data_IF_958437262815
#
_entry.id   IF_958437262815
#
_cell.length_a   1.000
_cell.length_b   1.000
_cell.length_c   1.000
_cell.angle_alpha   90.00
_cell.angle_beta   90.00
_cell.angle_gamma   90.00
#
_symmetry.space_group_name_H-M   'P 1'
#
loop_
_entity.id
_entity.type
_entity.pdbx_description
1 polymer ?
#
# COMPACT_ATOMS: atom_id res chain seq x y z
N UNK A 1 11.35 -11.12 12.38
CA UNK A 1 12.14 -11.42 11.19
C UNK A 1 12.54 -12.64 11.46
N UNK A 2 11.78 -14.19 10.77
CA UNK A 2 12.71 -15.16 10.66
C UNK A 2 13.94 -14.92 10.28
N UNK A 3 14.94 -16.17 10.52
CA UNK A 3 16.25 -15.90 9.89
C UNK A 3 15.84 -16.29 8.75
N UNK A 4 16.62 -15.63 7.17
CA UNK A 4 17.02 -15.31 6.21
C UNK A 4 16.01 -14.20 5.44
N UNK A 5 15.00 -13.83 6.39
CA UNK A 5 14.39 -12.41 6.05
C UNK A 5 14.66 -11.08 6.10
N UNK A 6 15.00 -10.49 5.42
CA UNK A 6 14.63 -8.83 5.40
C UNK A 6 13.75 -7.58 4.89
N UNK A 7 13.92 -6.90 5.30
CA UNK A 7 12.85 -5.50 4.67
C UNK A 7 13.36 -4.22 5.47
N UNK A 8 13.64 -3.24 3.90
CA UNK A 8 14.16 -2.42 3.97
C UNK A 8 12.85 -1.24 3.52
N UNK A 9 12.33 -0.03 4.42
CA UNK A 9 11.31 0.74 3.76
C UNK A 9 12.02 2.14 3.65
N UNK A 10 12.12 2.82 3.11
CA UNK A 10 12.59 4.11 3.41
C UNK A 10 11.91 5.25 2.61
N UNK A 11 11.60 6.38 2.12
CA UNK A 11 11.55 7.16 0.82
C UNK A 11 13.21 8.53 0.40
N UNK A 12 13.29 9.08 -0.28
CA UNK A 12 13.68 9.92 -0.13
C UNK A 12 13.53 11.36 -0.57
N UNK A 13 14.64 12.31 -0.16
CA UNK A 13 14.04 13.53 0.11
C UNK A 13 13.90 14.69 -0.83
N UNK A 14 14.46 13.94 -2.05
CA UNK A 14 14.62 14.70 -3.88
C UNK A 14 13.33 13.68 -4.47
N UNK A 15 13.25 12.64 -3.91
CA UNK A 15 11.26 12.30 -4.48
C UNK A 15 10.16 11.79 -2.97
N UNK A 16 9.78 13.35 -2.72
CA UNK A 16 8.86 13.28 -1.74
C UNK A 16 7.73 11.97 -1.65
N UNK A 17 7.25 12.22 -3.13
CA UNK A 17 5.83 11.84 -3.42
C UNK A 17 6.72 9.83 -3.80
N UNK A 18 7.44 9.78 -3.61
CA UNK A 18 7.64 8.17 -3.36
C UNK A 18 7.96 7.47 -2.62
N UNK A 19 7.52 6.46 -2.48
CA UNK A 19 8.12 5.08 -0.61
C UNK A 19 8.52 4.02 -1.86
N UNK A 20 9.81 3.77 -1.01
CA UNK A 20 10.67 2.35 -0.92
C UNK A 20 10.28 0.85 -0.21
N UNK A 21 10.20 0.30 -1.01
CA UNK A 21 10.42 -1.10 -0.40
C UNK A 21 11.26 -1.88 -0.79
N UNK A 22 12.31 -2.89 -0.23
CA UNK A 22 13.18 -3.43 -0.76
C UNK A 22 12.83 -4.84 0.45
N UNK A 23 13.06 -6.19 -0.37
CA UNK A 23 12.32 -7.20 1.30
C UNK A 23 12.35 -8.42 0.60
N UNK A 24 12.97 -9.03 1.59
CA UNK A 24 13.06 -10.61 1.03
C UNK A 24 12.29 -11.48 2.32
N UNK A 25 11.24 -12.30 1.77
CA UNK A 25 10.45 -12.78 2.10
C UNK A 25 10.27 -14.19 2.48
N UNK A 26 9.65 -15.13 3.44
CA UNK A 26 10.22 -16.56 3.30
C UNK A 26 8.82 -17.26 4.16
N UNK A 27 8.19 -16.71 4.96
CA UNK A 27 7.22 -17.05 5.67
C UNK A 27 6.16 -16.05 6.01
N UNK A 28 6.41 -14.87 5.21
CA UNK A 28 5.59 -13.76 5.65
C UNK A 28 4.56 -14.10 5.00
N UNK A 29 2.96 -13.48 5.96
CA UNK A 29 1.65 -13.00 5.34
C UNK A 29 1.45 -11.97 5.85
N UNK A 30 1.25 -11.52 4.47
CA UNK A 30 0.10 -9.81 4.56
C UNK A 30 -1.55 -10.52 4.76
N UNK A 31 -1.82 -9.76 6.12
CA UNK A 31 -3.55 -10.24 5.83
C UNK A 31 -3.63 -9.09 4.48
N UNK A 32 -5.20 -9.25 4.61
CA UNK A 32 -5.93 -8.32 3.33
C UNK A 32 -5.63 -6.62 4.16
N UNK A 33 -5.08 -6.22 3.35
CA UNK A 33 -5.03 -4.73 3.49
C UNK A 33 -4.96 -3.92 2.00
N UNK A 34 -4.96 -2.48 2.04
CA UNK A 34 -5.09 -1.76 1.18
C UNK A 34 -4.02 -0.92 0.93
N UNK A 35 -3.35 0.22 0.15
CA UNK A 35 -2.39 1.37 0.11
C UNK A 35 -3.12 2.37 -0.31
N UNK A 36 -2.59 3.93 0.25
CA UNK A 36 -3.04 4.94 -0.50
C UNK A 36 -2.90 5.10 -1.84
N UNK A 37 -1.72 5.05 -2.01
CA UNK A 37 -0.57 4.93 -3.00
C UNK A 37 -0.97 3.52 -3.81
N UNK A 38 -0.51 3.65 -5.50
CA UNK A 38 0.22 2.62 -6.03
C UNK A 38 0.89 1.89 -5.62
N UNK A 39 0.90 0.24 -5.73
CA UNK A 39 2.16 -0.61 -5.60
C UNK A 39 2.58 -0.82 -7.12
N UNK A 40 3.66 -0.93 -7.00
CA UNK A 40 4.39 -1.49 -8.58
C UNK A 40 5.60 -2.29 -7.70
N UNK A 41 5.39 -3.64 -8.18
CA UNK A 41 6.50 -4.48 -7.54
C UNK A 41 7.24 -5.22 -7.99
N UNK A 42 8.12 -5.48 -8.34
CA UNK A 42 9.33 -6.00 -8.96
C UNK A 42 9.51 -7.07 -8.72
N UNK A 43 9.51 -8.16 -8.96
CA UNK A 43 9.87 -9.54 -8.22
C UNK A 43 11.30 -9.99 -9.25
N UNK A 44 12.20 -9.79 -8.06
CA UNK A 44 13.67 -10.27 -8.41
C UNK A 44 14.83 -11.48 -8.14
N UNK A 45 13.77 -12.57 -7.05
CA UNK A 45 13.81 -14.21 -6.68
C UNK A 45 12.73 -14.42 -6.50
N UNK A 46 12.42 -15.92 -6.34
CA UNK A 46 11.05 -16.50 -6.00
C UNK A 46 9.95 -16.03 -7.12
N UNK A 47 8.85 -16.21 -5.91
CA UNK A 47 7.42 -16.11 -6.87
C UNK A 47 6.75 -15.73 -5.36
N UNK A 48 6.15 -14.47 -5.93
CA UNK A 48 4.84 -13.46 -4.52
C UNK A 48 3.94 -14.07 -5.24
N UNK A 49 3.08 -14.43 -4.25
CA UNK A 49 1.74 -14.79 -4.61
C UNK A 49 0.24 -14.22 -3.68
N UNK A 50 -0.77 -13.27 -4.61
CA UNK A 50 -1.37 -12.43 -3.33
C UNK A 50 -3.31 -12.85 -4.37
N UNK A 51 -3.76 -12.62 -3.01
CA UNK A 51 -5.29 -12.37 -3.63
C UNK A 51 -5.71 -10.81 -3.86
N UNK A 52 -6.45 -11.09 -4.97
CA UNK A 52 -6.94 -9.86 -5.72
C UNK A 52 -8.13 -9.71 -6.33
N UNK A 53 -9.01 -9.25 -6.08
CA UNK A 53 -10.26 -9.69 -7.40
C UNK A 53 -11.07 -10.39 -6.87
N UNK A 54 -10.77 -11.32 -6.18
CA UNK A 54 -11.15 -12.82 -5.28
C UNK A 54 -10.58 -13.99 -6.31
N UNK A 55 -9.29 -13.67 -7.37
CA UNK A 55 -8.51 -14.56 -7.62
C UNK A 55 -7.23 -14.58 -7.35
N UNK A 56 -6.15 -15.61 -7.31
CA UNK A 56 -5.24 -15.37 -6.54
C UNK A 56 -4.05 -15.54 -8.27
N UNK A 57 -3.02 -14.53 -7.69
CA UNK A 57 -2.24 -14.05 -8.73
C UNK A 57 -1.18 -14.73 -8.32
N UNK A 58 0.40 -14.97 -9.51
CA UNK A 58 1.48 -15.76 -9.25
C UNK A 58 2.36 -14.73 -9.70
N UNK A 59 3.54 -14.06 -9.45
CA UNK A 59 4.90 -13.69 -9.82
C UNK A 59 5.40 -14.07 -9.91
N UNK A 60 6.77 -14.27 -10.65
CA UNK A 60 8.25 -14.68 -11.03
C UNK A 60 8.95 -13.66 -11.33
N UNK A 61 9.89 -14.26 -11.20
CA UNK A 61 11.01 -12.94 -11.88
C UNK A 61 10.58 -12.91 -13.16
N UNK A 62 11.31 -10.86 -12.98
CA UNK A 62 10.63 -10.59 -14.65
C UNK A 62 9.29 -10.23 -14.39
N UNK A 63 8.69 -10.32 -13.52
CA UNK A 63 7.30 -9.89 -13.13
C UNK A 63 7.11 -8.97 -12.50
N UNK A 64 6.04 -8.09 -12.66
CA UNK A 64 5.63 -6.92 -11.90
C UNK A 64 4.06 -7.23 -11.26
N UNK A 65 4.23 -7.03 -9.91
CA UNK A 65 2.44 -6.98 -9.16
C UNK A 65 2.32 -5.75 -9.07
N UNK A 66 0.77 -5.38 -9.81
CA UNK A 66 0.51 -4.12 -10.08
C UNK A 66 -1.02 -3.72 -9.07
N UNK A 67 -1.06 -2.75 -8.23
CA UNK A 67 -2.18 -2.90 -7.77
C UNK A 67 -2.35 -1.06 -7.33
N UNK A 68 -3.93 -0.66 -7.50
CA UNK A 68 -4.12 0.62 -7.47
C UNK A 68 -4.61 0.95 -5.58
N UNK A 69 -4.37 2.36 -6.13
CA UNK A 69 -5.02 2.89 -4.52
C UNK A 69 -6.19 2.00 -4.31
N UNK A 70 -6.65 1.74 -2.79
CA UNK A 70 -7.37 1.69 -1.81
C UNK A 70 -7.97 0.41 -2.48
N UNK A 71 -7.56 -0.44 -3.22
CA UNK A 71 -7.86 -1.91 -3.33
C UNK A 71 -7.14 -3.08 -2.46
N UNK A 72 -7.95 -3.54 -1.99
CA UNK A 72 -7.85 -4.99 -1.05
C UNK A 72 -7.11 -6.24 -1.39
N UNK A 73 -5.95 -6.65 -0.93
CA UNK A 73 -5.29 -7.57 -1.04
C UNK A 73 -4.56 -8.09 -0.62
N UNK A 74 -3.73 -9.30 -0.34
CA UNK A 74 -2.82 -9.67 0.39
C UNK A 74 -1.56 -10.19 -0.17
N UNK A 75 -0.66 -10.99 0.67
CA UNK A 75 0.84 -11.17 0.00
C UNK A 75 1.25 -12.76 0.84
N UNK A 76 1.66 -13.41 -0.11
CA UNK A 76 2.80 -14.43 0.75
C UNK A 76 3.55 -15.25 -0.41
N UNK A 77 4.46 -16.15 -0.06
CA UNK A 77 5.38 -16.68 -0.75
C UNK A 77 4.44 -18.29 -1.72
N UNK A 78 4.43 -17.63 -2.79
CA UNK A 78 4.23 -18.99 -4.21
C UNK A 78 4.82 -19.59 -3.87
N UNK A 79 6.42 -19.80 -3.36
CA UNK A 79 6.95 -21.34 -3.21
C UNK A 79 7.32 -21.35 -2.20
N UNK A 80 8.00 -22.29 -1.55
CA UNK A 80 8.54 -22.54 -0.10
C UNK A 80 9.95 -21.32 -0.08
N UNK A 81 10.53 -21.32 -1.16
CA UNK A 81 11.89 -20.80 -0.97
C UNK A 81 11.84 -18.82 -0.77
N UNK A 82 10.37 -18.61 -1.25
CA UNK A 82 9.82 -17.14 -0.51
C UNK A 82 9.66 -16.57 -1.81
N UNK A 83 10.13 -15.18 -1.40
CA UNK A 83 10.15 -14.02 -2.87
C UNK A 83 11.45 -13.05 -2.48
N UNK A 84 11.99 -11.91 -3.15
CA UNK A 84 12.55 -10.65 -3.09
C UNK A 84 12.21 -9.71 -3.91
N UNK A 85 11.60 -8.95 -3.50
CA UNK A 85 11.23 -7.75 -4.54
C UNK A 85 11.61 -6.17 -4.49
N UNK A 86 11.54 -5.77 -5.43
CA UNK A 86 11.78 -4.12 -4.95
C UNK A 86 10.47 -3.48 -5.41
N UNK A 87 10.19 -2.41 -4.45
CA UNK A 87 8.89 -1.85 -4.63
C UNK A 87 8.22 -0.52 -4.71
N UNK A 88 7.82 0.48 -5.74
CA UNK A 88 7.63 1.48 -5.63
C UNK A 88 6.13 1.63 -5.17
N UNK A 89 6.09 2.86 -4.36
CA UNK A 89 4.87 3.14 -4.05
C UNK A 89 4.79 4.99 -4.03
N UNK A 90 4.30 5.07 -5.64
CA UNK A 90 3.85 6.70 -5.81
C UNK A 90 2.97 7.31 -5.50
N UNK A 91 2.69 8.26 -5.28
CA UNK A 91 1.33 8.69 -4.75
C UNK A 91 0.27 9.17 -6.01
N UNK A 92 -0.35 9.10 -5.79
CA UNK A 92 -1.48 8.89 -6.70
C UNK A 92 -1.54 10.57 -8.19
N UNK A 93 -1.48 11.48 -7.29
CA UNK A 93 -0.90 12.85 -7.54
C UNK A 93 0.15 12.58 -8.48
N UNK A 94 1.41 11.89 -7.98
CA UNK A 94 2.74 11.83 -9.22
C UNK A 94 2.14 10.56 -10.57
N UNK A 95 1.47 10.10 -10.08
CA UNK A 95 0.70 8.69 -11.38
C UNK A 95 -0.26 9.70 -12.68
N UNK A 96 -1.32 10.47 -11.53
CA UNK A 96 -1.62 11.50 -12.24
C UNK A 96 -1.15 12.02 -13.86
N UNK A 97 -0.16 12.65 -13.22
CA UNK A 97 0.53 13.61 -13.91
C UNK A 97 1.44 13.02 -15.28
N UNK A 98 2.36 11.60 -14.65
CA UNK A 98 2.93 11.24 -15.61
C UNK A 98 1.63 10.60 -17.09
N UNK A 99 0.23 10.10 -16.15
CA UNK A 99 -0.59 9.77 -16.88
C UNK A 99 -1.14 10.58 -18.15
N UNK A 100 -1.13 11.71 -17.78
CA UNK A 100 -1.89 12.88 -18.69
C UNK A 100 -0.62 13.40 -19.80
N UNK A 101 0.90 13.29 -19.28
CA UNK A 101 1.33 13.89 -20.47
C UNK A 101 1.94 12.05 -21.52
N UNK A 102 1.38 11.24 -21.05
CA UNK A 102 2.52 10.15 -21.66
C UNK A 102 1.34 9.04 -22.36
N UNK A 103 -0.55 9.45 -21.93
CA UNK A 103 -1.28 8.09 -21.81
C UNK A 103 -2.54 9.28 -22.80
N UNK A 104 -3.56 8.17 -23.41
CA UNK A 104 -4.87 8.88 -23.53
C UNK A 104 -5.73 8.75 -22.77
N UNK A 105 -5.08 8.01 -21.36
CA UNK A 105 -6.62 7.44 -19.93
C UNK A 105 -7.06 8.97 -19.81
N UNK A 106 -8.63 8.79 -20.09
CA UNK A 106 -9.52 9.97 -19.17
C UNK A 106 -9.83 8.99 -17.93
N UNK A 107 -9.78 10.65 -16.89
CA UNK A 107 -10.37 10.24 -15.76
C UNK A 107 -9.22 9.47 -14.67
N UNK A 108 -9.02 9.10 -13.68
CA UNK A 108 -8.37 8.54 -12.85
C UNK A 108 -7.84 7.56 -13.40
N UNK A 109 -6.25 7.39 -14.11
CA UNK A 109 -5.49 6.20 -14.56
C UNK A 109 -5.84 5.35 -13.39
N UNK A 110 -5.31 3.91 -13.89
CA UNK A 110 -4.85 2.43 -13.13
C UNK A 110 -4.22 1.31 -14.04
N UNK A 111 -3.97 0.76 -13.08
CA UNK A 111 -3.51 -0.72 -14.18
C UNK A 111 -5.16 -1.61 -13.93
N UNK A 112 -5.21 -2.13 -15.55
CA UNK A 112 -6.48 -2.99 -15.70
C UNK A 112 -6.29 -4.28 -15.45
N UNK A 113 -4.90 -5.31 -15.15
CA UNK A 113 -4.66 -6.27 -14.68
C UNK A 113 -3.68 -6.15 -13.20
N UNK A 114 -3.67 -6.83 -12.46
CA UNK A 114 -2.78 -7.15 -11.14
C UNK A 114 -1.53 -7.01 -11.00
N UNK A 115 -1.25 -8.34 -12.34
CA UNK A 115 -0.12 -8.66 -12.84
C UNK A 115 0.25 -8.68 -14.17
N UNK A 116 1.61 -8.27 -14.40
CA UNK A 116 1.89 -8.63 -15.81
C UNK A 116 3.48 -9.26 -15.72
N UNK A 117 3.70 -9.88 -16.80
CA UNK A 117 5.40 -10.40 -17.30
C UNK A 117 6.00 -9.23 -18.33
N UNK A 118 6.57 -8.45 -17.26
CA UNK A 118 7.23 -6.76 -18.04
C UNK A 118 8.76 -6.82 -17.73
N UNK A 119 9.43 -7.34 -18.14
CA UNK A 119 11.12 -7.41 -17.71
C UNK A 119 11.69 -6.09 -17.98
N UNK A 120 11.11 -5.63 -18.36
CA UNK A 120 11.29 -3.73 -19.19
C UNK A 120 10.95 -2.85 -18.05
N UNK A 121 9.95 -2.85 -17.42
CA UNK A 121 9.43 -2.23 -16.69
C UNK A 121 9.92 -2.76 -15.20
N UNK A 122 10.26 -3.61 -15.05
CA UNK A 122 10.93 -4.61 -13.74
C UNK A 122 12.42 -3.74 -13.85
N UNK A 123 13.17 -3.79 -14.67
CA UNK A 123 14.26 -3.04 -14.26
C UNK A 123 14.40 -1.88 -14.77
N UNK A 124 13.08 -0.89 -14.79
CA UNK A 124 13.24 0.80 -14.45
C UNK A 124 12.90 0.66 -12.96
N UNK A 125 12.10 -0.22 -12.30
CA UNK A 125 11.52 -0.10 -10.79
C UNK A 125 12.71 -0.14 -10.00
N UNK A 126 13.82 -1.74 -10.45
CA UNK A 126 15.13 -1.70 -9.76
C UNK A 126 16.05 -0.43 -10.10
N UNK A 127 16.01 -0.19 -11.34
CA UNK A 127 17.05 0.72 -11.22
C UNK A 127 16.57 2.47 -10.55
N UNK A 128 15.11 2.78 -10.25
CA UNK A 128 14.71 3.38 -9.33
C UNK A 128 15.51 3.15 -8.09
N UNK A 129 15.53 2.23 -7.49
CA UNK A 129 16.21 1.88 -6.34
C UNK A 129 17.57 1.81 -5.86
N UNK A 130 18.50 1.60 -7.39
CA UNK A 130 19.70 1.51 -7.16
C UNK A 130 20.29 2.79 -7.37
N UNK A 131 19.56 3.94 -8.18
CA UNK A 131 19.83 5.27 -8.47
C UNK A 131 19.64 5.76 -7.36
N UNK A 132 18.55 5.96 -6.42
CA UNK A 132 18.84 6.33 -5.12
C UNK A 132 19.80 6.46 -4.09
N UNK A 133 20.51 4.84 -4.33
CA UNK A 133 21.34 4.56 -3.36
C UNK A 133 22.60 5.34 -3.90
N UNK A 134 22.96 5.44 -4.95
CA UNK A 134 23.75 6.55 -5.53
C UNK A 134 23.51 7.57 -5.27
N UNK A 135 22.68 8.27 -4.71
CA UNK A 135 22.28 9.62 -4.59
C UNK A 135 21.85 10.57 -5.91
N UNK A 136 21.35 9.90 -6.92
CA UNK A 136 21.37 10.40 -8.21
C UNK A 136 19.34 10.11 -8.57
N UNK A 137 19.32 10.97 -8.16
CA UNK A 137 17.93 12.15 -8.23
C UNK A 137 17.45 11.52 -9.13
N UNK A 138 18.18 12.31 -10.52
CA UNK A 138 17.73 12.93 -11.93
C UNK A 138 17.52 11.65 -12.43
N UNK A 139 18.44 10.16 -12.54
CA UNK A 139 18.26 9.46 -12.79
C UNK A 139 17.17 8.33 -12.47
N UNK A 140 17.10 8.51 -10.88
CA UNK A 140 15.45 7.48 -10.51
C UNK A 140 14.27 8.61 -11.03
N UNK A 141 14.22 9.75 -10.81
CA UNK A 141 12.90 10.07 -11.23
C UNK A 141 12.95 9.85 -12.84
N UNK A 142 13.91 9.74 -13.71
CA UNK A 142 14.01 9.57 -15.19
C UNK A 142 12.99 8.13 -15.41
N UNK A 143 13.55 6.78 -14.42
CA UNK A 143 13.70 5.36 -14.67
C UNK A 143 12.09 5.70 -13.91
N UNK A 144 11.45 5.96 -13.06
CA UNK A 144 10.38 6.47 -12.31
C UNK A 144 9.05 6.27 -13.57
N UNK A 145 9.57 7.80 -14.10
CA UNK A 145 8.66 8.33 -15.10
C UNK A 145 8.46 7.06 -16.46
N UNK A 146 9.56 6.39 -16.83
CA UNK A 146 9.62 4.97 -17.64
C UNK A 146 8.82 4.26 -17.48
N UNK A 147 8.93 3.49 -16.25
CA UNK A 147 8.29 2.70 -15.31
C UNK A 147 6.30 3.23 -15.99
N UNK A 148 6.59 4.11 -15.20
CA UNK A 148 4.91 3.97 -15.07
C UNK A 148 3.93 4.95 -16.10
N UNK A 149 5.15 5.47 -17.25
CA UNK A 149 4.52 5.99 -18.50
C UNK A 149 3.97 4.07 -19.43
N UNK A 150 5.60 3.58 -19.03
CA UNK A 150 4.99 2.16 -19.82
C UNK A 150 4.29 1.59 -19.82
N UNK A 151 3.77 1.17 -17.87
CA UNK A 151 2.91 0.40 -17.80
C UNK A 151 1.53 0.73 -17.82
N UNK A 152 1.56 1.86 -17.95
CA UNK A 152 0.29 2.59 -18.00
C UNK A 152 -0.10 2.86 -19.75
N UNK A 153 0.33 2.72 -20.57
CA UNK A 153 0.45 1.90 -22.02
C UNK A 153 0.36 0.63 -22.36
N UNK A 154 0.76 -0.19 -21.69
CA UNK A 154 0.53 -1.46 -21.96
C UNK A 154 -0.18 -2.37 -21.08
N UNK A 155 -0.51 -1.81 -19.88
CA UNK A 155 -1.66 -2.93 -18.78
C UNK A 155 -2.42 -1.34 -17.98
N UNK A 156 -2.37 -0.22 -18.58
CA UNK A 156 -3.42 0.84 -17.86
C UNK A 156 -4.74 1.28 -18.59
N UNK A 157 -5.55 1.77 -17.65
CA UNK A 157 -6.87 1.55 -18.15
C UNK A 157 -7.59 3.28 -17.03
N UNK A 158 -8.87 3.87 -17.24
CA UNK A 158 -9.49 4.12 -16.38
C UNK A 158 -9.50 3.34 -15.35
N UNK A 159 -9.93 3.87 -13.77
CA UNK A 159 -9.87 3.12 -12.76
C UNK A 159 -11.91 3.40 -13.10
N UNK A 160 -12.68 2.42 -12.60
CA UNK A 160 -14.00 1.87 -12.49
C UNK A 160 -14.34 3.33 -11.94
N UNK A 161 -15.48 4.30 -11.66
CA UNK A 161 -15.80 5.39 -10.82
C UNK A 161 -16.30 4.39 -9.79
N UNK A 162 -16.20 4.95 -8.25
CA UNK A 162 -16.82 4.38 -7.24
C UNK A 162 -18.52 4.00 -7.96
N UNK A 163 -18.33 2.71 -7.66
CA UNK A 163 -19.84 1.77 -8.09
C UNK A 163 -20.55 2.64 -6.67
N UNK A 164 -20.96 3.93 -6.44
CA UNK A 164 -22.42 4.15 -5.86
C UNK A 164 -23.86 3.52 -6.66
N UNK A 165 -23.91 2.63 -7.12
CA UNK A 165 -24.95 2.07 -7.40
C UNK A 165 -25.27 0.76 -7.16
N UNK A 166 -24.27 -0.10 -5.75
CA UNK A 166 -24.78 -1.33 -5.69
C UNK A 166 -25.80 -1.47 -4.34
N UNK A 167 -26.88 -2.57 -4.51
CA UNK A 167 -27.13 -2.32 -3.74
C UNK A 167 -27.03 -2.12 -1.81
N UNK A 168 -26.86 -1.32 -0.67
CA UNK A 168 -25.99 -0.96 0.45
C UNK A 168 -24.95 -0.24 0.47
N UNK A 169 -24.14 0.38 -0.85
CA UNK A 169 -23.22 0.73 -1.03
C UNK A 169 -23.38 2.12 -0.49
N UNK A 170 -24.55 2.72 0.00
CA UNK A 170 -24.79 4.15 0.55
C UNK A 170 -24.54 3.63 2.04
N UNK A 171 -25.05 2.76 2.55
CA UNK A 171 -24.67 1.74 4.15
C UNK A 171 -23.19 1.72 4.18
N UNK A 172 -22.87 1.21 3.23
CA UNK A 172 -21.49 1.18 3.83
C UNK A 172 -20.29 2.41 3.56
N UNK A 173 -20.79 2.76 2.62
CA UNK A 173 -20.14 4.14 2.77
C UNK A 173 -20.39 5.18 3.98
N UNK A 174 -21.64 4.77 4.90
CA UNK A 174 -21.61 5.60 5.52
C UNK A 174 -21.18 5.07 6.68
N UNK A 175 -21.40 3.54 7.03
CA UNK A 175 -20.76 2.93 8.35
C UNK A 175 -19.43 3.34 8.04
N UNK A 176 -18.43 3.66 7.04
CA UNK A 176 -16.85 4.14 6.74
C UNK A 176 -16.78 5.21 7.31
N UNK A 177 -17.80 6.35 7.56
CA UNK A 177 -17.48 7.30 7.52
C UNK A 177 -18.21 7.11 9.51
N UNK A 178 -18.70 6.71 9.83
CA UNK A 178 -19.07 6.47 11.22
C UNK A 178 -17.74 5.71 11.90
N UNK A 179 -17.05 4.62 11.16
CA UNK A 179 -15.57 3.90 11.59
C UNK A 179 -14.87 5.30 11.71
N UNK A 180 -14.27 5.73 10.84
CA UNK A 180 -13.62 7.06 10.46
C UNK A 180 -13.30 7.65 11.66
N UNK A 181 -14.54 8.22 11.82
CA UNK A 181 -15.06 9.14 13.07
C UNK A 181 -15.00 8.50 14.14
N UNK A 182 -15.39 7.48 15.04
CA UNK A 182 -14.89 6.85 15.86
C UNK A 182 -14.09 5.69 16.02
N UNK A 183 -12.76 6.30 15.31
CA UNK A 183 -11.54 5.12 14.97
C UNK A 183 -11.10 4.38 16.39
N UNK A 184 -11.17 5.46 17.53
CA UNK A 184 -10.41 4.48 18.79
C UNK A 184 -11.61 4.13 19.56
N UNK A 185 -12.63 4.55 19.38
CA UNK A 185 -13.85 3.72 20.29
C UNK A 185 -15.37 3.48 19.05
N UNK A 186 -14.65 2.66 18.37
CA UNK A 186 -15.81 2.22 17.58
C UNK A 186 -17.32 1.10 18.13
N UNK A 187 -18.39 1.45 17.07
CA UNK A 187 -19.10 1.03 17.72
C UNK A 187 -19.18 -0.49 17.02
N UNK A 188 -20.64 -1.49 17.83
CA UNK A 188 -20.70 -2.78 17.82
C UNK A 188 -20.86 -3.02 16.20
N UNK A 189 -21.36 -3.75 15.92
CA UNK A 189 -21.87 -4.20 14.09
C UNK A 189 -23.09 -3.89 14.29
N UNK A 190 -23.63 -4.21 15.49
CA UNK A 190 -24.78 -4.06 15.90
C UNK A 190 -25.80 -2.55 16.18
N UNK A 191 -24.48 -2.16 16.98
CA UNK A 191 -25.04 -0.78 16.68
C UNK A 191 -24.62 0.31 15.73
N UNK A 192 -23.67 0.05 14.98
CA UNK A 192 -23.17 0.67 13.46
C UNK A 192 -24.62 -0.04 12.55
N UNK A 193 -25.07 -1.15 12.61
CA UNK A 193 -26.07 -1.55 11.86
C UNK A 193 -27.67 -0.64 11.88
N UNK A 194 -27.81 -0.43 13.74
CA UNK A 194 -28.93 0.14 14.31
C UNK A 194 -28.67 1.47 13.64
N UNK A 195 -27.80 2.45 14.02
CA UNK A 195 -27.72 3.73 13.63
C UNK A 195 -27.94 3.88 12.05
N UNK A 196 -27.77 3.04 10.89
CA UNK A 196 -28.21 3.43 9.53
C UNK A 196 -28.96 2.83 9.10
N UNK A 197 -30.12 2.18 10.20
CA UNK A 197 -31.58 1.27 9.83
C UNK A 197 -31.70 0.14 9.12
N UNK A 198 -30.27 -0.43 8.82
CA UNK A 198 -30.00 -1.44 8.56
C UNK A 198 -29.97 -2.57 9.11
N UNK A 199 -30.27 -4.04 8.58
CA UNK A 199 -29.68 -5.63 9.31
C UNK A 199 -28.26 -5.87 9.26
N UNK A 200 -27.24 -6.40 10.68
CA UNK A 200 -26.20 -6.24 10.55
C UNK A 200 -25.31 -7.03 9.77
N UNK A 201 -26.11 -8.09 9.11
CA UNK A 201 -26.17 -9.00 7.87
C UNK A 201 -25.76 -8.25 6.54
N UNK A 202 -26.59 -7.49 6.25
CA UNK A 202 -26.96 -6.77 4.88
C UNK A 202 -26.23 -6.09 5.15
N UNK A 203 -25.70 -5.46 5.85
CA UNK A 203 -24.48 -4.34 6.13
C UNK A 203 -23.29 -5.04 5.88
N UNK A 204 -22.88 -6.30 6.51
CA UNK A 204 -21.39 -6.75 6.90
C UNK A 204 -21.54 -7.14 5.21
N UNK A 205 -22.37 -7.48 4.12
CA UNK A 205 -22.83 -7.89 2.78
C UNK A 205 -22.23 -6.68 1.72
N UNK A 206 -22.90 -5.58 2.19
CA UNK A 206 -22.72 -4.26 1.66
C UNK A 206 -21.08 -3.56 1.54
N UNK A 207 -21.12 -3.87 3.08
CA UNK A 207 -19.65 -3.43 3.36
C UNK A 207 -18.31 -4.05 2.46
N UNK A 208 -18.23 -5.40 2.84
CA UNK A 208 -17.72 -6.39 2.00
C UNK A 208 -17.61 -6.66 0.46
N UNK A 209 -18.74 -6.16 -0.13
CA UNK A 209 -18.94 -6.10 -1.25
C UNK A 209 -17.94 -4.87 -2.06
N UNK A 210 -18.29 -3.59 -1.35
CA UNK A 210 -17.87 -2.16 -1.63
C UNK A 210 -16.14 -2.11 -1.50
N UNK A 211 -15.72 -2.63 -0.11
CA UNK A 211 -14.45 -2.67 0.56
C UNK A 211 -13.44 -3.74 0.32
N UNK A 212 -14.02 -4.97 -0.29
CA UNK A 212 -13.18 -5.74 -0.40
C UNK A 212 -13.38 -6.59 0.96
N UNK A 213 -13.32 -6.20 2.01
CA UNK A 213 -13.36 -6.69 3.05
C UNK A 213 -13.84 -6.23 4.27
N UNK A 214 -14.54 -7.05 5.22
CA UNK A 214 -15.51 -6.84 6.51
C UNK A 214 -15.09 -5.40 7.55
N UNK A 215 -16.02 -4.54 8.07
CA UNK A 215 -16.28 -3.39 8.70
C UNK A 215 -14.34 -3.40 9.53
N UNK A 216 -14.78 -4.77 10.48
CA UNK A 216 -13.29 -4.52 11.56
C UNK A 216 -12.18 -4.59 10.62
N UNK A 217 -11.59 -5.36 9.97
CA UNK A 217 -10.69 -5.61 8.59
C UNK A 217 -10.39 -4.16 8.14
N UNK A 218 -11.41 -3.67 7.67
CA UNK A 218 -10.98 -2.18 6.91
C UNK A 218 -10.31 -1.22 8.56
N UNK A 219 -11.21 -1.33 9.57
CA UNK A 219 -10.87 -0.44 10.58
C UNK A 219 -9.59 -0.60 11.41
N UNK A 220 -8.91 -1.74 11.58
CA UNK A 220 -7.79 -2.23 11.61
C UNK A 220 -7.08 -1.55 10.70
N UNK A 221 -6.74 -1.85 9.19
CA UNK A 221 -6.32 -1.12 8.34
C UNK A 221 -6.53 -0.07 7.81
N UNK A 222 -7.50 1.12 8.10
CA UNK A 222 -7.21 2.53 8.23
C UNK A 222 -6.79 3.01 9.66
N UNK A 223 -6.70 2.22 10.93
CA UNK A 223 -5.86 2.42 11.85
C UNK A 223 -4.58 2.63 11.52
N UNK A 224 -3.77 1.45 10.98
CA UNK A 224 -2.78 1.11 10.29
C UNK A 224 -2.15 2.49 9.64
N UNK A 225 -2.97 2.83 8.32
CA UNK A 225 -2.72 4.24 7.91
C UNK A 225 -2.62 4.99 8.46
N UNK A 226 -3.53 5.51 9.37
CA UNK A 226 -3.61 6.54 10.37
C UNK A 226 -2.26 6.69 11.41
N UNK A 227 -1.98 5.61 12.02
CA UNK A 227 -0.51 5.38 12.78
C UNK A 227 0.46 5.94 11.51
N UNK A 228 0.55 5.48 10.49
CA UNK A 228 1.61 5.83 9.48
C UNK A 228 1.33 7.38 10.14
N UNK A 229 0.52 8.24 9.30
CA UNK A 229 0.64 9.38 9.46
C UNK A 229 1.12 10.16 10.76
N UNK A 230 0.61 9.46 11.51
CA UNK A 230 1.36 9.90 12.83
C UNK A 230 2.78 9.85 13.47
N UNK A 231 3.33 8.37 12.88
CA UNK A 231 4.49 8.39 13.01
C UNK A 231 5.49 8.72 11.35
N UNK A 232 5.01 9.55 10.49
CA UNK A 232 5.20 10.45 10.03
C UNK A 232 6.01 11.72 10.36
N UNK A 233 4.96 12.63 11.41
CA UNK A 233 4.63 13.39 12.03
C UNK A 233 5.61 13.53 13.17
N UNK A 234 5.95 12.07 13.46
CA UNK A 234 7.46 12.09 14.90
C UNK A 234 6.93 11.26 16.08
N UNK A 235 5.29 11.28 16.24
CA UNK A 235 4.83 10.79 16.93
C UNK A 235 5.33 9.36 17.71
N UNK A 236 5.44 9.11 18.69
CA UNK A 236 6.42 7.76 19.31
C UNK A 236 5.58 6.61 19.30
N UNK A 237 5.98 5.47 18.66
CA UNK A 237 5.26 4.29 18.59
C UNK A 237 4.05 4.04 19.34
N UNK A 238 4.02 4.08 20.52
CA UNK A 238 3.12 3.84 22.14
C UNK A 238 2.17 4.80 22.16
N UNK A 239 2.31 6.55 21.62
CA UNK A 239 1.40 7.13 21.83
C UNK A 239 0.85 7.06 20.37
N UNK A 240 1.07 6.64 19.08
CA UNK A 240 0.56 6.45 17.60
C UNK A 240 -0.82 5.20 18.25
N UNK A 241 -0.57 4.20 18.87
CA UNK A 241 -1.56 3.52 19.15
C UNK A 241 -2.33 3.59 20.01
N UNK A 242 -2.15 4.44 20.81
CA UNK A 242 -3.47 4.77 21.73
C UNK A 242 -4.20 5.44 20.89
N UNK A 243 -3.73 6.45 20.10
CA UNK A 243 -4.76 7.59 19.38
C UNK A 243 -5.54 7.21 18.20
N UNK A 244 -5.12 6.04 17.88
CA UNK A 244 -5.61 5.06 17.00
C UNK A 244 -7.06 4.06 17.40
N UNK A 245 -6.23 3.80 18.81
CA UNK A 245 -7.48 2.90 19.10
C UNK A 245 -6.99 1.35 19.15
N UNK A 246 -5.57 1.52 19.07
CA UNK A 246 -4.92 -0.05 19.53
C UNK A 246 -5.04 0.17 21.25
N UNK A 247 -4.61 -1.19 21.56
CA UNK A 247 -4.79 -1.50 23.26
C UNK A 247 -3.44 -1.27 23.51
N UNK A 248 -2.70 -1.20 22.85
CA UNK A 248 -0.62 -1.22 23.12
C UNK A 248 -0.15 -1.50 22.13
N UNK A 249 1.39 -1.04 22.36
CA UNK A 249 1.99 -0.58 21.24
C UNK A 249 2.34 -2.07 20.86
N UNK A 250 2.38 -2.79 21.24
CA UNK A 250 2.62 -4.59 20.63
C UNK A 250 1.39 -4.95 19.71
N UNK A 251 0.40 -4.50 20.10
CA UNK A 251 -0.83 -5.06 19.02
C UNK A 251 -0.73 -3.65 17.69
N UNK A 252 -0.71 -3.01 18.21
CA UNK A 252 0.15 -1.96 16.66
C UNK A 252 0.86 -2.30 15.60
N UNK A 253 1.96 -3.01 16.69
CA UNK A 253 3.41 -3.61 15.77
C UNK A 253 2.66 -4.83 15.17
N UNK A 254 1.76 -5.41 15.45
CA UNK A 254 1.76 -6.99 15.01
C UNK A 254 0.73 -6.34 14.19
N UNK A 255 -0.07 -5.55 13.59
CA UNK A 255 -1.14 -5.38 12.64
C UNK A 255 -0.38 -4.19 11.62
N UNK A 256 0.80 -3.54 12.17
CA UNK A 256 1.32 -2.88 10.98
C UNK A 256 2.66 -3.81 10.44
N UNK A 257 2.97 -4.54 11.25
CA UNK A 257 3.91 -5.56 10.69
C UNK A 257 3.35 -6.43 9.20
N UNK A 258 2.39 -6.89 9.64
CA UNK A 258 1.39 -7.42 8.81
C UNK A 258 0.66 -6.99 7.56
N UNK A 259 0.54 -5.65 7.64
CA UNK A 259 0.15 -4.60 6.50
C UNK A 259 1.15 -3.59 5.89
N UNK A 260 1.84 -3.28 6.73
CA UNK A 260 3.19 -2.54 6.18
C UNK A 260 4.68 -3.30 5.80
N UNK A 261 4.68 -4.56 6.34
CA UNK A 261 5.90 -5.40 6.10
C UNK A 261 6.69 -5.38 6.92
N UNK A 262 6.92 -3.98 7.45
CA UNK A 262 7.98 -3.62 8.52
C UNK A 262 7.55 -3.49 9.78
N UNK A 263 8.12 -3.30 11.41
CA UNK A 263 7.61 -2.58 12.61
C UNK A 263 7.50 -0.93 12.44
N UNK A 264 6.62 -0.53 13.61
CA UNK A 264 6.59 1.06 13.49
C UNK A 264 7.92 1.17 13.63
N UNK A 265 8.55 1.60 14.18
CA UNK A 265 10.11 1.98 15.03
C UNK A 265 11.16 1.87 13.75
N UNK A 266 11.14 0.80 12.89
CA UNK A 266 12.19 0.39 11.47
C UNK A 266 11.13 1.28 10.42
N UNK A 267 10.26 1.46 10.44
CA UNK A 267 9.11 1.98 9.62
C UNK A 267 9.91 3.93 10.14
N UNK A 268 9.66 4.57 10.71
CA UNK A 268 10.07 5.26 11.70
C UNK A 268 11.47 5.91 11.06
N UNK A 269 12.03 5.18 11.53
CA UNK A 269 13.56 5.23 11.43
C UNK A 269 13.98 5.37 9.64
N UNK A 270 13.53 4.55 9.30
CA UNK A 270 13.88 4.41 7.69
C UNK A 270 13.17 5.97 7.26
N UNK A 271 12.00 6.28 7.42
CA UNK A 271 11.73 7.65 7.45
C UNK A 271 12.27 9.21 8.01
N UNK A 272 12.97 8.46 9.34
CA UNK A 272 13.89 9.52 10.03
C UNK A 272 15.12 9.83 9.33
N UNK A 273 16.09 9.28 8.81
CA UNK A 273 17.29 9.22 8.05
C UNK A 273 17.18 9.98 7.56
N UNK A 274 16.02 9.90 6.51
CA UNK A 274 16.11 10.90 5.23
C UNK A 274 16.00 12.30 5.70
N UNK A 275 15.61 12.90 6.80
CA UNK A 275 15.80 14.37 7.25
C UNK A 275 16.90 14.54 7.98
N UNK A 276 17.97 14.09 8.33
CA UNK A 276 19.26 14.65 8.60
C UNK A 276 20.18 14.91 8.10
N UNK A 277 19.81 14.30 6.40
CA UNK A 277 21.15 14.84 5.59
C UNK A 277 20.80 15.64 5.28
N UNK A 278 20.62 16.88 5.96
CA UNK A 278 20.61 18.92 5.10
C UNK A 278 22.13 18.38 5.19
N UNK A 279 22.64 19.45 4.19
CA UNK A 279 24.17 19.89 4.78
C UNK A 279 24.77 20.42 5.61
N UNK A 280 25.72 20.04 6.64
CA UNK A 280 26.29 20.75 7.94
C UNK A 280 26.42 22.36 7.07
N UNK A 281 25.84 23.44 7.67
CA UNK A 281 26.56 24.64 7.17
C UNK A 281 28.29 24.76 7.57
N UNK A 282 28.51 24.62 6.12
CA UNK A 282 30.22 24.90 6.84
C UNK A 282 30.71 26.25 7.27
N UNK A 283 30.93 26.41 7.84
CA UNK A 283 31.49 28.00 9.30
C UNK A 283 33.03 27.97 8.24
#
# INVERSE_FOLDING_TARGET
>A
MTDGESAHYWQSPKLPDLDLLRARYIRKVFARHTHRTYVIAAITEGVEAFHHGGDVHRVGVGGIALINPDTAHTGHAGIPEGWRYEVLYPDPGMVARIAAETTTIRGTPGFAVPAAHDPVSARHVRAVHFALEQHNALAADSHLHAAVARLLRLHGGPLPGRATRAAGARDAALARAVLEERMADPPTLEGLAAELGTGPFALLRAFRRTYGMPPHAWLTDARVHRARALLDAGTPPAEAAGAVGFTDQAHLTRHFGRIVGVPPGAYQRGRARTYKTGPAAAS
#
